data_IF_438395574207
#
_entry.id   IF_438395574207
#
_cell.length_a   1.000
_cell.length_b   1.000
_cell.length_c   1.000
_cell.angle_alpha   90.00
_cell.angle_beta   90.00
_cell.angle_gamma   90.00
#
_symmetry.space_group_name_H-M   'P 1'
#
loop_
_entity.id
_entity.type
_entity.pdbx_description
1 polymer ?
#
# COMPACT_ATOMS: atom_id res chain seq x y z
N UNK A 1 5.29 -8.64 -3.97
CA UNK A 1 5.07 -7.79 -3.90
C UNK A 1 5.53 -7.64 -5.63
N UNK A 2 5.12 -6.75 -6.39
CA UNK A 2 5.24 -6.67 -7.48
C UNK A 2 5.96 -5.23 -8.27
N UNK A 3 6.82 -5.89 -9.04
CA UNK A 3 7.43 -4.08 -9.54
C UNK A 3 7.07 -3.27 -10.76
N UNK A 4 7.05 -2.54 -11.09
CA UNK A 4 6.50 -1.76 -12.33
C UNK A 4 7.48 -2.58 -13.41
N UNK A 5 6.75 -3.13 -14.41
CA UNK A 5 7.08 -3.44 -15.91
C UNK A 5 7.71 -2.89 -16.74
N UNK A 6 6.48 -1.55 -16.88
CA UNK A 6 6.43 -1.10 -18.24
C UNK A 6 7.12 0.75 -18.09
N UNK A 7 7.50 1.16 -17.24
CA UNK A 7 8.06 2.15 -16.68
C UNK A 7 8.82 1.96 -15.40
N UNK A 8 9.63 3.12 -15.15
CA UNK A 8 10.48 3.10 -13.86
C UNK A 8 10.09 3.84 -12.64
N UNK A 9 8.49 4.24 -12.89
CA UNK A 9 7.93 4.60 -12.00
C UNK A 9 7.71 3.80 -10.60
N UNK A 10 7.04 4.52 -9.60
CA UNK A 10 7.11 3.51 -8.54
C UNK A 10 5.94 3.01 -8.50
N UNK A 11 5.44 2.11 -7.41
CA UNK A 11 4.54 1.86 -7.35
C UNK A 11 4.06 0.28 -5.76
N UNK A 12 2.81 1.31 -5.26
CA UNK A 12 2.37 -0.21 -4.46
C UNK A 12 1.87 -1.60 -5.01
N UNK A 13 1.78 -2.70 -4.98
CA UNK A 13 0.79 -3.59 -5.02
C UNK A 13 1.56 -4.71 -4.88
N UNK A 14 0.67 -5.71 -3.38
CA UNK A 14 1.34 -6.96 -3.10
C UNK A 14 0.02 -7.60 -2.91
N UNK A 15 0.39 -8.98 -3.71
CA UNK A 15 -0.75 -10.30 -3.53
C UNK A 15 0.13 -10.95 -2.46
N UNK A 16 -0.76 -11.53 -1.25
CA UNK A 16 -1.02 -12.01 -0.82
C UNK A 16 -2.00 -13.74 -0.71
N UNK A 17 -1.04 -14.87 -0.70
CA UNK A 17 -1.85 -16.05 -0.85
C UNK A 17 -2.57 -16.33 0.16
N UNK A 18 -3.59 -16.91 0.69
CA UNK A 18 -3.92 -17.18 1.93
C UNK A 18 -3.85 -18.68 1.90
N UNK A 19 -4.00 -19.51 0.87
CA UNK A 19 -4.23 -20.63 0.56
C UNK A 19 -5.57 -21.09 0.14
N UNK A 20 -6.03 -22.18 -0.49
CA UNK A 20 -7.12 -22.87 -0.91
C UNK A 20 -7.69 -21.75 -2.32
N UNK A 21 -6.59 -20.88 -2.76
CA UNK A 21 -6.64 -19.60 -4.26
C UNK A 21 -7.14 -18.84 -3.74
N UNK A 22 -7.18 -18.37 -2.28
CA UNK A 22 -8.15 -16.76 -1.71
C UNK A 22 -6.66 -16.25 -1.51
N UNK A 23 -6.99 -14.76 -2.35
CA UNK A 23 -6.14 -13.64 -2.14
C UNK A 23 -6.35 -12.64 -1.16
N UNK A 24 -5.64 -11.75 -0.59
CA UNK A 24 -5.58 -10.54 -0.28
C UNK A 24 -4.76 -9.84 -1.38
N UNK A 25 -5.42 -8.32 -1.76
CA UNK A 25 -4.74 -7.73 -2.64
C UNK A 25 -4.48 -6.05 -2.33
N UNK A 26 -3.00 -5.76 -1.52
CA UNK A 26 -2.32 -4.55 -1.21
C UNK A 26 -2.61 -3.48 -2.41
N UNK A 27 -3.41 -2.18 -2.36
CA UNK A 27 -3.06 -1.46 -3.82
C UNK A 27 -3.08 -2.03 -4.95
N UNK A 28 -2.50 -1.78 -6.03
CA UNK A 28 -2.59 -2.49 -7.23
C UNK A 28 -1.77 -1.40 -8.57
N UNK A 29 -1.10 0.06 -8.05
CA UNK A 29 -0.51 0.22 -8.95
C UNK A 29 -1.03 1.32 -9.62
N UNK A 30 -0.37 1.35 -10.90
CA UNK A 30 -1.13 2.38 -11.89
C UNK A 30 -1.71 1.98 -12.80
N UNK A 31 -2.54 2.79 -14.07
CA UNK A 31 -3.16 2.17 -14.43
C UNK A 31 -2.75 1.59 -16.16
N UNK A 32 -1.53 2.01 -16.22
CA UNK A 32 -0.64 1.00 -16.90
C UNK A 32 0.00 -0.52 -16.59
N UNK A 33 -0.09 -0.75 -15.25
CA UNK A 33 -0.17 -2.05 -14.86
C UNK A 33 -1.14 -2.85 -14.71
N UNK A 34 -2.14 -2.80 -15.26
CA UNK A 34 -3.50 -3.26 -14.71
C UNK A 34 -3.60 -4.68 -15.72
N UNK A 35 -3.17 -4.67 -16.72
CA UNK A 35 -3.25 -5.92 -17.30
C UNK A 35 -2.05 -7.25 -16.71
N UNK A 36 -1.07 -6.35 -16.31
CA UNK A 36 0.21 -7.21 -15.34
C UNK A 36 -0.86 -8.14 -14.21
N UNK A 37 -0.89 -6.67 -13.43
CA UNK A 37 -1.88 -7.03 -12.16
C UNK A 37 -2.80 -7.92 -12.21
N UNK A 38 -3.71 -7.69 -12.77
CA UNK A 38 -4.80 -8.73 -13.58
C UNK A 38 -4.40 -10.36 -13.96
N UNK A 39 -2.99 -10.34 -14.82
CA UNK A 39 -2.68 -11.63 -15.27
C UNK A 39 -1.88 -12.27 -14.01
N UNK A 40 -1.10 -11.76 -13.00
CA UNK A 40 -0.50 -12.47 -11.72
C UNK A 40 -2.03 -12.74 -10.48
N UNK A 41 -3.02 -11.69 -10.61
CA UNK A 41 -4.78 -12.31 -9.83
C UNK A 41 -5.00 -13.80 -10.35
N UNK A 42 -5.15 -13.96 -11.81
CA UNK A 42 -5.82 -14.85 -13.00
C UNK A 42 -4.98 -16.24 -12.76
N UNK A 43 -3.29 -15.88 -12.48
CA UNK A 43 -2.53 -17.34 -12.38
C UNK A 43 -2.34 -17.77 -10.81
N UNK A 44 -2.86 -16.87 -10.09
CA UNK A 44 -3.10 -17.82 -8.18
C UNK A 44 -4.07 -17.98 -8.46
N UNK A 45 -5.55 -18.20 -9.01
CA UNK A 45 -6.92 -18.22 -8.80
C UNK A 45 -7.56 -17.42 -9.51
N UNK A 46 -7.37 -16.03 -9.43
CA UNK A 46 -8.54 -14.97 -9.80
C UNK A 46 -9.95 -14.78 -8.77
N UNK A 47 -9.27 -15.22 -7.50
CA UNK A 47 -10.66 -15.28 -6.23
C UNK A 47 -10.07 -13.64 -5.19
N UNK A 48 -10.06 -12.91 -5.36
CA UNK A 48 -9.64 -11.83 -4.39
C UNK A 48 -10.64 -12.14 -3.07
N UNK A 49 -10.31 -12.25 -1.84
CA UNK A 49 -11.29 -12.03 -0.35
C UNK A 49 -11.04 -10.92 -0.08
N UNK A 50 -10.08 -10.32 -0.17
CA UNK A 50 -9.90 -8.73 -0.08
C UNK A 50 -8.72 -7.93 -0.58
N UNK A 51 -9.38 -6.40 -1.49
CA UNK A 51 -8.50 -5.98 -1.97
C UNK A 51 -8.63 -4.80 -0.92
N UNK A 52 -7.38 -4.16 -0.75
CA UNK A 52 -7.30 -3.34 0.16
C UNK A 52 -6.39 -2.00 -0.32
N UNK A 53 -7.36 -1.21 -0.05
CA UNK A 53 -6.75 0.50 -0.34
C UNK A 53 -5.90 1.35 0.56
N UNK A 54 -4.70 1.63 0.60
CA UNK A 54 -4.18 2.52 1.13
C UNK A 54 -4.77 4.24 1.01
N UNK A 55 -4.36 4.30 -0.03
CA UNK A 55 -5.18 5.96 -0.08
C UNK A 55 -4.98 5.94 -1.87
N UNK A 56 -5.94 7.18 -2.50
CA UNK A 56 -6.09 7.27 -3.55
C UNK A 56 -5.12 7.50 -4.76
N UNK A 57 -3.88 7.54 -4.54
CA UNK A 57 -3.08 8.09 -5.42
C UNK A 57 -3.02 6.67 -6.75
N UNK A 58 -2.34 7.39 -7.98
CA UNK A 58 -2.76 6.57 -9.22
C UNK A 58 -2.16 5.46 -9.03
N UNK A 59 -0.23 5.76 -8.30
CA UNK A 59 0.31 4.48 -8.09
C UNK A 59 0.39 3.67 -6.98
N UNK A 60 -1.54 3.59 -6.98
CA UNK A 60 -1.91 2.65 -5.48
C UNK A 60 -3.51 2.10 -6.09
N UNK A 61 -3.85 2.78 -6.58
CA UNK A 61 -5.13 2.37 -6.91
C UNK A 61 -5.60 2.37 -8.65
N UNK A 62 -4.66 2.49 -9.39
CA UNK A 62 -4.87 2.96 -11.31
C UNK A 62 -5.81 1.44 -11.71
N UNK A 63 -4.90 0.59 -11.02
CA UNK A 63 -5.02 -0.46 -11.84
C UNK A 63 -6.14 -1.75 -11.37
N UNK A 64 -6.75 -0.93 -10.12
CA UNK A 64 -8.14 -1.55 -9.55
C UNK A 64 -9.26 -0.97 -10.94
N UNK A 65 -8.73 0.64 -10.31
CA UNK A 65 -10.03 1.51 -11.19
C UNK A 65 -9.97 0.60 -12.49
N UNK A 66 -9.21 0.73 -13.26
CA UNK A 66 -8.91 -0.02 -14.89
C UNK A 66 -9.41 -1.41 -14.88
N UNK A 67 -9.02 -2.21 -13.73
CA UNK A 67 -9.83 -3.37 -13.86
C UNK A 67 -11.25 -3.66 -13.93
N UNK A 68 -12.16 -2.58 -12.47
CA UNK A 68 -13.56 -2.65 -12.54
C UNK A 68 -13.72 -1.99 -13.78
N UNK A 69 -13.67 -1.16 -14.40
CA UNK A 69 -14.17 -0.88 -15.99
C UNK A 69 -13.58 -1.49 -16.84
N UNK A 70 -12.61 -2.07 -17.43
CA UNK A 70 -12.36 -2.64 -18.46
C UNK A 70 -12.36 -4.38 -18.44
N UNK A 71 -12.04 -5.06 -17.35
CA UNK A 71 -12.21 -6.35 -16.88
C UNK A 71 -13.16 -6.96 -15.68
N UNK A 72 -14.26 -5.94 -15.52
CA UNK A 72 -15.71 -6.23 -14.75
C UNK A 72 -15.54 -7.74 -14.57
N UNK A 73 -15.55 -8.72 -13.86
CA UNK A 73 -15.98 -9.60 -13.66
C UNK A 73 -15.45 -11.03 -14.43
N UNK A 74 -13.99 -10.60 -14.44
CA UNK A 74 -12.70 -11.59 -15.13
C UNK A 74 -12.00 -12.13 -14.05
N UNK A 75 -12.10 -11.56 -12.64
CA UNK A 75 -11.96 -12.23 -11.37
C UNK A 75 -13.15 -11.55 -10.61
N UNK A 76 -12.87 -12.36 -9.10
CA UNK A 76 -13.75 -12.86 -8.08
C UNK A 76 -13.33 -11.78 -6.98
N UNK A 77 -14.05 -10.84 -6.62
CA UNK A 77 -13.61 -9.89 -5.52
C UNK A 77 -14.60 -9.74 -4.91
N UNK A 78 -14.24 -10.39 -3.44
CA UNK A 78 -15.50 -10.59 -2.21
C UNK A 78 -15.86 -9.12 -1.60
N UNK A 79 -14.37 -8.43 -1.29
CA UNK A 79 -14.73 -6.99 -0.57
C UNK A 79 -13.92 -6.30 -1.05
N UNK A 80 -13.38 -4.56 -1.39
CA UNK A 80 -13.05 -4.06 -1.54
C UNK A 80 -13.22 -2.60 -0.42
N UNK A 81 -11.88 -3.06 0.77
CA UNK A 81 -12.08 -2.04 1.60
C UNK A 81 -11.10 -0.63 1.66
N UNK A 82 -11.73 0.08 1.95
CA UNK A 82 -10.72 1.84 2.17
C UNK A 82 -11.05 2.92 2.87
N UNK A 83 -10.80 3.69 3.20
CA UNK A 83 -11.57 5.40 3.51
C UNK A 83 -10.70 6.18 2.99
N UNK A 84 -11.92 7.00 2.17
CA UNK A 84 -10.73 8.27 1.56
C UNK A 84 -11.89 8.90 2.41
N UNK A 85 -11.22 10.57 2.60
CA UNK A 85 -11.99 11.78 2.56
C UNK A 85 -12.78 12.06 1.96
N UNK A 86 -13.43 13.03 2.01
CA UNK A 86 -14.70 13.82 1.29
C UNK A 86 -13.89 13.92 0.18
N UNK A 87 -14.68 13.88 -0.72
CA UNK A 87 -14.18 14.53 -2.56
C UNK A 87 -14.09 16.15 -2.83
N UNK A 88 -14.48 16.72 -1.75
CA UNK A 88 -14.31 17.86 -1.56
C UNK A 88 -13.25 18.22 -1.28
N UNK A 89 -12.62 17.63 -0.18
CA UNK A 89 -11.35 18.07 0.48
C UNK A 89 -10.06 17.71 -0.34
N UNK A 90 -10.43 16.01 -1.39
CA UNK A 90 -9.25 16.58 -2.14
C UNK A 90 -9.01 17.55 -2.90
N UNK A 91 -10.40 17.91 -3.82
CA UNK A 91 -10.92 19.10 -4.80
C UNK A 91 -10.08 19.91 -4.37
N UNK A 92 -10.00 20.73 -2.77
CA UNK A 92 -9.60 21.79 -2.78
C UNK A 92 -8.12 21.68 -2.62
N UNK A 93 -7.63 20.74 -2.12
CA UNK A 93 -5.84 20.62 -2.36
C UNK A 93 -5.36 20.45 -4.03
N UNK A 94 -5.71 19.47 -4.07
CA UNK A 94 -5.03 19.24 -5.29
C UNK A 94 -6.22 18.87 -6.65
N UNK A 95 -6.22 19.30 -7.70
CA UNK A 95 -7.36 18.87 -8.77
C UNK A 95 -7.09 17.52 -9.24
N UNK A 96 -5.77 17.47 -9.14
CA UNK A 96 -5.55 16.04 -9.88
C UNK A 96 -5.87 14.96 -9.17
N UNK A 97 -5.07 15.00 -8.17
CA UNK A 97 -5.74 14.13 -6.85
C UNK A 97 -7.07 13.35 -6.93
N UNK A 98 -7.94 14.53 -7.08
CA UNK A 98 -9.66 14.80 -7.11
C UNK A 98 -10.00 14.08 -8.24
N UNK A 99 -9.43 14.32 -9.61
CA UNK A 99 -9.49 13.60 -10.98
C UNK A 99 -9.30 11.84 -10.83
N UNK A 100 -8.47 11.39 -9.87
CA UNK A 100 -8.21 9.84 -9.37
C UNK A 100 -9.06 9.31 -8.98
N UNK A 101 -9.46 10.03 -7.54
CA UNK A 101 -10.47 10.03 -6.79
C UNK A 101 -11.90 9.56 -7.52
N UNK A 102 -12.29 10.63 -8.19
CA UNK A 102 -13.49 10.46 -9.31
C UNK A 102 -13.01 9.32 -9.81
N UNK A 103 -12.04 9.26 -10.34
CA UNK A 103 -11.98 8.04 -11.40
C UNK A 103 -12.20 6.25 -10.86
N UNK A 104 -11.67 6.45 -9.41
CA UNK A 104 -11.69 4.73 -8.62
C UNK A 104 -13.06 5.18 -8.32
N UNK A 105 -14.11 6.18 -7.66
CA UNK A 105 -14.93 5.89 -7.04
C UNK A 105 -16.15 5.88 -8.43
N UNK A 106 -15.75 6.27 -9.09
CA UNK A 106 -16.46 6.06 -10.87
C UNK A 106 -16.55 4.39 -10.94
N UNK A 107 -15.53 3.67 -10.66
CA UNK A 107 -15.18 2.26 -10.82
C UNK A 107 -15.86 1.49 -9.76
N UNK A 108 -16.19 2.04 -8.82
CA UNK A 108 -16.93 1.22 -8.12
C UNK A 108 -18.40 1.58 -8.13
N UNK A 109 -18.71 2.36 -9.46
CA UNK A 109 -20.56 2.29 -9.23
C UNK A 109 -20.47 0.77 -10.48
N UNK A 110 -19.52 0.45 -11.06
CA UNK A 110 -19.99 -0.66 -11.65
C UNK A 110 -19.58 -2.19 -11.09
N UNK A 111 -19.38 -2.24 -9.89
CA UNK A 111 -19.79 -3.33 -8.76
C UNK A 111 -20.72 -3.36 -8.08
N UNK A 112 -21.16 -4.89 -7.33
CA UNK A 112 -22.12 -4.37 -5.95
C UNK A 112 -21.84 -3.98 -4.84
N UNK A 113 -22.72 -3.22 -4.73
CA UNK A 113 -22.63 -2.14 -3.25
C UNK A 113 -22.01 -3.11 -2.35
N UNK A 114 -22.47 -4.29 -2.22
CA UNK A 114 -22.36 -4.85 -1.02
C UNK A 114 -20.75 -5.48 -0.76
N UNK A 115 -20.39 -5.65 -1.75
CA UNK A 115 -18.34 -5.39 -1.53
C UNK A 115 -17.96 -4.40 -1.26
N UNK A 116 -18.23 -3.05 -1.54
CA UNK A 116 -17.26 -1.46 -1.32
C UNK A 116 -17.87 -1.37 0.27
N UNK A 117 -17.07 -1.37 1.00
CA UNK A 117 -16.74 -1.31 2.44
C UNK A 117 -15.43 0.58 2.90
N UNK A 118 -16.10 1.27 2.53
CA UNK A 118 -15.62 2.85 2.52
C UNK A 118 -15.96 2.77 3.90
N UNK A 119 -16.44 2.30 4.81
CA UNK A 119 -16.31 2.77 6.13
C UNK A 119 -15.93 2.24 7.36
N UNK A 120 -14.66 1.56 6.48
CA UNK A 120 -13.52 1.06 7.95
C UNK A 120 -12.95 1.89 8.74
N UNK A 121 -12.92 1.27 10.19
CA UNK A 121 -12.45 2.15 11.00
C UNK A 121 -11.24 1.62 11.91
N UNK A 122 -10.85 2.55 12.52
CA UNK A 122 -9.64 2.23 13.59
C UNK A 122 -10.15 1.12 14.50
N UNK A 123 -9.15 -0.10 14.59
CA UNK A 123 -9.69 -1.90 15.36
C UNK A 123 -10.64 -2.56 14.50
N UNK A 124 -10.89 -1.74 13.36
CA UNK A 124 -11.87 -2.93 12.59
C UNK A 124 -10.84 -4.11 12.52
N UNK A 125 -11.48 -5.45 12.43
CA UNK A 125 -10.68 -6.88 12.19
C UNK A 125 -11.74 -7.13 10.63
N UNK A 126 -10.74 -7.48 9.67
CA UNK A 126 -11.40 -7.77 8.67
C UNK A 126 -10.89 -9.61 8.20
N UNK A 127 -11.66 -10.66 7.94
CA UNK A 127 -11.37 -11.59 7.92
C UNK A 127 -11.44 -12.23 5.99
N UNK A 128 -9.99 -12.60 5.92
CA UNK A 128 -9.97 -13.29 4.60
C UNK A 128 -9.27 -14.33 4.64
N UNK A 129 -10.32 -15.68 4.44
CA UNK A 129 -9.68 -17.12 4.59
C UNK A 129 -9.45 -17.13 6.18
N UNK A 130 -7.84 -17.79 5.94
CA UNK A 130 -7.43 -17.79 7.33
C UNK A 130 -6.18 -16.67 7.77
N UNK A 131 -6.26 -15.86 7.03
CA UNK A 131 -5.87 -14.43 7.34
C UNK A 131 -6.60 -13.28 8.07
N UNK A 132 -6.40 -12.80 8.85
CA UNK A 132 -6.70 -11.64 10.23
C UNK A 132 -6.25 -10.43 9.47
N UNK A 133 -6.94 -9.40 9.01
CA UNK A 133 -6.61 -8.24 8.56
C UNK A 133 -6.81 -6.83 9.83
N UNK A 134 -6.27 -6.29 10.30
CA UNK A 134 -6.41 -5.35 11.49
C UNK A 134 -6.42 -3.82 10.74
N UNK A 135 -7.13 -2.82 10.74
CA UNK A 135 -7.28 -1.64 10.13
C UNK A 135 -6.79 -0.96 11.95
N UNK A 136 -5.59 -0.35 10.89
CA UNK A 136 -4.61 0.54 12.36
C UNK A 136 -4.96 1.90 12.57
N UNK A 137 -5.50 2.74 11.06
CA UNK A 137 -6.31 3.95 11.44
C UNK A 137 -7.11 3.90 10.10
N UNK A 138 -8.39 5.16 10.49
CA UNK A 138 -8.77 6.17 9.25
C UNK A 138 -7.81 6.93 8.60
N UNK A 139 -8.65 7.57 7.30
CA UNK A 139 -7.88 8.64 6.63
C UNK A 139 -7.49 9.37 7.68
N UNK A 140 -6.57 9.71 7.31
CA UNK A 140 -6.00 11.27 8.56
C UNK A 140 -5.95 12.45 7.59
N UNK A 141 -7.14 13.43 7.42
CA UNK A 141 -7.25 14.57 7.18
C UNK A 141 -6.13 15.94 7.89
N UNK A 142 -4.49 15.50 6.86
CA UNK A 142 -3.63 16.84 7.03
C UNK A 142 -3.59 17.28 6.24
N UNK A 143 -3.13 18.62 6.19
CA UNK A 143 -2.52 19.91 5.58
C UNK A 143 -1.42 19.09 4.28
N UNK A 144 -0.34 18.88 5.51
CA UNK A 144 0.94 18.63 4.75
C UNK A 144 1.10 17.16 4.19
N UNK A 145 1.73 16.67 3.52
CA UNK A 145 1.38 15.58 2.33
C UNK A 145 0.54 14.74 2.33
N UNK A 146 -0.88 15.57 2.29
CA UNK A 146 -2.54 15.66 2.52
C UNK A 146 -2.85 13.71 1.65
N UNK A 147 -2.73 14.00 0.75
CA UNK A 147 -2.80 12.75 -0.06
C UNK A 147 -2.50 11.17 1.26
N UNK A 148 -0.57 11.41 0.93
CA UNK A 148 -0.29 10.03 1.47
C UNK A 148 -0.26 9.92 3.03
N UNK A 149 -0.40 11.54 4.09
CA UNK A 149 -0.78 10.91 5.24
C UNK A 149 -2.75 10.40 5.18
N UNK A 150 -3.61 10.68 4.20
CA UNK A 150 -4.82 10.07 3.85
C UNK A 150 -4.32 8.40 4.22
N UNK A 151 -3.36 7.79 3.87
CA UNK A 151 -3.00 6.53 3.41
C UNK A 151 -3.88 5.66 4.99
N UNK A 152 -4.28 4.56 4.46
CA UNK A 152 -4.79 3.28 5.76
C UNK A 152 -3.55 2.11 5.92
N UNK A 153 -3.35 2.64 7.06
CA UNK A 153 -2.00 1.54 7.84
C UNK A 153 -3.38 0.06 7.91
N UNK A 154 -2.62 -1.08 7.22
CA UNK A 154 -3.34 -2.23 7.61
C UNK A 154 -2.09 -3.26 8.23
N UNK A 155 -2.73 -4.21 9.63
CA UNK A 155 -1.63 -5.49 9.68
C UNK A 155 -2.77 -6.73 9.19
N UNK A 156 -1.65 -7.39 8.25
CA UNK A 156 -2.24 -8.76 7.77
C UNK A 156 -1.69 -10.16 8.60
N UNK A 157 -2.26 -10.48 9.34
CA UNK A 157 -1.65 -12.12 10.11
C UNK A 157 -2.35 -12.93 9.49
N UNK A 158 -1.26 -13.91 8.97
CA UNK A 158 -1.68 -15.40 8.39
C UNK A 158 -0.42 -15.92 8.44
N UNK A 159 -0.35 -17.10 8.94
CA UNK A 159 0.14 -18.29 9.43
C UNK A 159 1.42 -17.82 10.21
N UNK A 160 1.04 -16.23 12.05
CA UNK A 160 1.97 -16.46 12.26
C UNK A 160 2.69 -14.99 12.08
N UNK A 161 2.58 -14.88 11.13
CA UNK A 161 3.43 -13.48 10.67
C UNK A 161 2.30 -12.46 10.27
N UNK A 162 3.03 -11.61 10.97
CA UNK A 162 2.23 -10.09 11.32
C UNK A 162 3.27 -9.10 10.24
N UNK A 163 2.39 -8.80 9.19
CA UNK A 163 2.63 -7.53 7.69
C UNK A 163 2.09 -6.67 7.97
N UNK A 164 2.71 -5.30 8.75
CA UNK A 164 2.26 -4.04 8.20
C UNK A 164 2.52 -3.45 7.38
N UNK A 165 1.17 -3.07 6.74
CA UNK A 165 1.16 -1.81 5.82
C UNK A 165 0.96 -0.64 5.78
N UNK A 166 2.62 0.63 6.04
CA UNK A 166 1.53 1.58 6.14
C UNK A 166 1.09 2.68 5.17
N UNK A 167 1.11 2.28 3.46
CA UNK A 167 0.65 2.82 2.24
C UNK A 167 2.13 4.02 2.26
N UNK A 168 1.48 5.31 2.31
CA UNK A 168 2.75 6.56 2.15
C UNK A 168 2.61 7.62 2.71
N UNK A 169 1.89 6.88 4.09
CA UNK A 169 2.25 7.43 5.34
C UNK A 169 3.33 8.39 5.45
N UNK A 170 3.35 9.62 5.30
CA UNK A 170 4.29 10.67 5.87
C UNK A 170 4.64 10.83 7.36
N UNK A 171 5.61 11.60 7.32
CA UNK A 171 6.01 11.71 8.85
C UNK A 171 5.13 12.13 10.24
N UNK A 172 4.40 13.27 9.83
CA UNK A 172 2.73 13.55 10.19
C UNK A 172 2.18 12.55 10.63
N UNK A 173 1.71 12.04 9.45
CA UNK A 173 1.10 10.23 10.10
C UNK A 173 1.19 9.62 10.64
N UNK A 174 2.64 8.94 10.66
CA UNK A 174 4.00 8.27 11.26
C UNK A 174 3.40 8.55 13.04
N UNK A 175 3.41 9.99 13.07
CA UNK A 175 3.32 10.19 14.25
C UNK A 175 2.41 10.39 15.17
N UNK A 176 1.21 10.60 14.35
CA UNK A 176 -0.12 10.59 14.80
C UNK A 176 -0.61 8.88 14.87
N UNK A 177 -0.23 8.09 14.14
CA UNK A 177 -0.30 6.65 14.44
C UNK A 177 -0.01 5.70 16.14
N UNK A 178 1.15 6.81 15.74
CA UNK A 178 1.86 5.94 17.30
C UNK A 178 1.33 6.89 18.48
N UNK A 179 0.68 7.93 17.87
CA UNK A 179 -0.38 8.26 18.98
C UNK A 179 -1.35 7.67 19.26
N UNK A 180 -2.00 7.27 18.20
CA UNK A 180 -3.00 6.16 18.50
C UNK A 180 -2.76 4.90 18.87
N UNK A 181 -2.02 4.54 18.71
CA UNK A 181 -1.96 2.85 18.92
C UNK A 181 0.00 2.84 19.71
N UNK A 182 0.04 1.82 20.43
CA UNK A 182 1.13 1.30 21.19
C UNK A 182 1.49 0.12 19.61
N UNK A 183 2.62 0.41 18.47
CA UNK A 183 2.76 0.06 17.70
C UNK A 183 3.78 -1.79 17.61
N UNK A 184 4.30 -0.92 18.95
CA UNK A 184 5.06 -2.32 19.64
C UNK A 184 4.47 -3.34 20.07
N UNK A 185 3.14 -3.26 20.66
CA UNK A 185 2.35 -4.35 20.51
C UNK A 185 1.66 -5.61 19.58
N UNK A 186 2.15 -4.58 17.94
CA UNK A 186 1.75 -5.35 16.60
C UNK A 186 2.21 -6.81 16.74
N UNK A 187 3.66 -6.69 17.08
CA UNK A 187 4.63 -8.00 16.72
C UNK A 187 5.16 -7.97 15.36
N UNK A 188 5.55 -6.73 14.40
CA UNK A 188 5.28 -6.75 13.20
C UNK A 188 6.54 -7.92 12.39
N UNK A 189 6.51 -8.90 11.82
CA UNK A 189 7.63 -9.26 11.40
C UNK A 189 7.91 -8.97 10.04
N UNK A 190 7.02 -8.45 8.98
CA UNK A 190 6.97 -7.68 7.98
C UNK A 190 7.06 -6.37 7.69
N UNK A 191 7.67 -5.21 7.44
CA UNK A 191 6.76 -4.35 7.21
C UNK A 191 6.68 -3.89 5.94
N UNK A 192 6.30 -2.78 4.91
CA UNK A 192 6.09 -1.83 3.83
C UNK A 192 6.42 -0.81 4.41
N UNK A 193 8.07 -0.59 3.78
CA UNK A 193 8.68 0.67 3.84
C UNK A 193 7.52 2.13 3.09
N UNK A 194 7.06 3.00 4.20
CA UNK A 194 6.36 4.06 3.42
C UNK A 194 6.56 4.80 2.59
N UNK A 195 5.91 5.00 1.86
CA UNK A 195 5.89 6.60 0.60
C UNK A 195 7.23 5.59 -0.11
N UNK A 196 7.49 4.26 -0.89
CA UNK A 196 7.97 3.88 -1.39
C UNK A 196 9.74 4.10 -0.61
N UNK A 197 10.16 4.42 0.55
CA UNK A 197 11.24 4.92 1.06
C UNK A 197 11.94 5.74 1.11
N UNK A 198 10.44 6.77 0.50
CA UNK A 198 11.29 8.14 0.11
C UNK A 198 10.55 9.29 1.52
N UNK A 199 9.89 9.78 1.94
CA UNK A 199 9.99 10.71 2.66
C UNK A 199 8.71 10.34 3.70
N UNK A 200 8.50 8.96 3.42
CA UNK A 200 7.58 8.06 4.47
C UNK A 200 7.48 8.69 6.15
N UNK A 201 7.44 7.24 6.74
CA UNK A 201 6.93 7.71 8.37
C UNK A 201 8.79 7.85 9.16
N UNK A 202 8.52 8.66 10.29
CA UNK A 202 9.95 8.18 10.93
C UNK A 202 10.61 7.13 11.34
N UNK A 203 11.93 7.45 11.84
CA UNK A 203 12.28 6.57 12.70
C UNK A 203 11.72 5.74 13.65
N UNK A 204 11.08 6.66 14.30
CA UNK A 204 10.48 5.93 15.53
C UNK A 204 9.75 4.88 15.44
N UNK A 205 8.80 5.23 13.96
CA UNK A 205 7.87 3.89 13.73
C UNK A 205 8.47 2.81 13.83
N UNK A 206 9.06 2.82 12.80
CA UNK A 206 10.00 1.83 12.34
C UNK A 206 10.82 0.69 13.89
N UNK A 207 10.99 1.65 14.11
CA UNK A 207 11.64 1.33 15.92
C UNK A 207 10.62 0.88 16.46
N UNK A 208 9.55 1.33 16.37
CA UNK A 208 8.65 0.74 17.09
C UNK A 208 7.77 -0.61 16.91
N UNK A 209 7.75 -0.48 15.54
CA UNK A 209 7.33 -1.91 14.79
C UNK A 209 8.52 -2.92 14.97
N UNK A 210 9.73 -3.01 15.13
CA UNK A 210 10.74 -3.88 14.86
C UNK A 210 10.60 -4.98 14.21
N UNK A 211 10.76 -4.42 12.58
CA UNK A 211 10.59 -5.63 12.05
C UNK A 211 11.56 -6.42 11.38
N UNK A 212 11.86 -7.21 11.27
CA UNK A 212 12.95 -8.39 10.81
C UNK A 212 13.24 -8.60 9.31
N UNK A 213 12.20 -8.19 8.63
CA UNK A 213 12.23 -7.80 6.95
C UNK A 213 11.16 -6.47 6.57
N UNK A 214 11.82 -6.16 5.22
CA UNK A 214 11.30 -4.85 4.66
C UNK A 214 10.81 -5.20 3.50
N UNK A 215 9.96 -4.63 2.77
CA UNK A 215 9.49 -4.72 1.79
C UNK A 215 9.66 -3.16 0.76
N UNK A 216 10.41 -3.20 0.18
CA UNK A 216 10.68 -1.66 -0.63
C UNK A 216 9.83 -1.15 -1.78
N UNK A 217 9.03 -0.97 -2.39
CA UNK A 217 7.88 -0.41 -3.28
C UNK A 217 8.80 0.32 -4.01
N UNK A 218 10.12 0.05 -4.30
CA UNK A 218 11.20 1.24 -4.59
C UNK A 218 11.97 1.06 -5.90
N UNK A 219 11.63 1.89 -6.94
CA UNK A 219 12.25 1.41 -8.15
C UNK A 219 13.69 1.81 -7.95
N UNK A 220 14.67 1.60 -9.10
CA UNK A 220 16.31 1.37 -9.03
C UNK A 220 16.65 3.33 -8.52
N UNK A 221 15.76 4.45 -9.58
CA UNK A 221 16.15 5.83 -9.37
C UNK A 221 15.98 6.01 -7.65
N UNK A 222 15.28 5.63 -7.02
CA UNK A 222 14.87 6.33 -5.95
C UNK A 222 15.67 5.49 -4.55
N UNK A 223 15.77 4.17 -4.95
CA UNK A 223 16.56 3.29 -4.19
C UNK A 223 18.34 3.98 -4.36
N UNK A 224 18.29 4.52 -5.36
CA UNK A 224 19.79 5.11 -5.20
C UNK A 224 20.12 7.02 -5.35
N UNK A 225 19.01 7.35 -4.64
CA UNK A 225 18.07 8.91 -4.86
C UNK A 225 19.26 9.53 -5.76
N UNK A 226 18.49 8.80 -6.81
CA UNK A 226 19.19 9.74 -8.05
C UNK A 226 18.51 10.78 -8.36
N UNK A 227 17.87 12.09 -9.08
CA UNK A 227 17.04 12.80 -9.55
C UNK A 227 17.51 13.07 -10.86
N UNK A 228 18.34 12.29 -11.36
CA UNK A 228 18.51 12.42 -13.24
C UNK A 228 20.36 13.64 -13.01
N UNK A 229 20.89 13.77 -11.93
CA UNK A 229 22.52 13.95 -10.83
C UNK A 229 23.47 12.70 -10.98
N UNK A 230 22.47 11.34 -11.12
CA UNK A 230 23.47 10.13 -10.54
C UNK A 230 23.39 9.93 -9.04
N UNK A 231 23.53 9.04 -8.84
CA UNK A 231 23.38 8.44 -7.16
C UNK A 231 23.85 9.39 -5.96
N UNK A 232 23.25 9.58 -5.08
CA UNK A 232 22.74 10.28 -3.96
C UNK A 232 22.60 11.96 -4.79
N UNK A 233 22.10 12.17 -5.54
CA UNK A 233 21.64 13.43 -6.48
C UNK A 233 20.08 14.32 -5.63
N UNK A 234 19.58 13.07 -5.25
CA UNK A 234 18.35 13.24 -5.18
C UNK A 234 18.27 13.87 -3.66
N UNK A 235 16.69 14.23 -3.65
CA UNK A 235 16.17 14.99 -2.01
C UNK A 235 15.85 14.03 -1.39
N UNK A 236 15.49 12.85 -1.47
CA UNK A 236 14.69 12.34 -0.97
C UNK A 236 15.30 11.33 0.60
N UNK A 237 14.63 11.16 1.18
CA UNK A 237 15.23 10.29 2.89
C UNK A 237 15.31 8.63 2.27
N UNK A 238 15.57 8.13 1.17
CA UNK A 238 15.88 7.06 1.38
C UNK A 238 16.93 6.45 1.73
N UNK A 239 18.23 6.83 1.38
CA UNK A 239 19.50 6.54 1.96
C UNK A 239 19.09 6.92 3.54
N UNK A 240 18.62 7.47 4.28
CA UNK A 240 18.52 7.67 5.90
C UNK A 240 17.26 6.74 5.99
N UNK A 241 16.49 6.38 5.48
CA UNK A 241 15.40 5.12 5.93
C UNK A 241 16.51 3.94 5.48
N UNK A 242 17.08 3.66 4.54
CA UNK A 242 17.91 2.33 4.35
C UNK A 242 19.35 1.81 5.41
N UNK A 243 19.30 3.53 6.39
CA UNK A 243 20.20 3.08 7.64
C UNK A 243 19.28 3.10 8.31
N UNK A 244 18.49 3.43 8.80
CA UNK A 244 17.43 3.30 9.46
C UNK A 244 17.09 1.28 9.59
N UNK A 245 16.84 1.32 8.67
CA UNK A 245 16.48 -0.67 8.53
C UNK A 245 17.57 -1.37 9.23
N UNK A 246 18.98 -0.90 8.59
CA UNK A 246 20.25 -1.50 8.87
C UNK A 246 20.41 -1.62 10.36
N UNK A 247 20.04 -0.13 11.24
CA UNK A 247 20.40 0.41 12.75
C UNK A 247 19.54 -0.74 13.71
N UNK A 248 18.18 -0.91 12.67
CA UNK A 248 16.96 -1.36 13.52
C UNK A 248 17.22 -3.12 13.77
N UNK A 249 18.85 -3.10 12.49
CA UNK A 249 18.49 -4.85 12.30
C UNK A 249 17.56 -5.85 11.47
N UNK A 250 17.19 -5.03 10.34
CA UNK A 250 16.43 -5.56 9.79
C UNK A 250 17.40 -6.60 8.64
N UNK A 251 16.88 -7.78 9.16
CA UNK A 251 17.65 -9.06 8.25
C UNK A 251 17.28 -9.08 6.71
N UNK A 252 16.37 -9.12 6.28
CA UNK A 252 15.76 -9.29 4.66
C UNK A 252 15.21 -7.74 4.45
N UNK A 253 15.90 -7.14 3.33
CA UNK A 253 15.33 -6.56 2.65
C UNK A 253 14.56 -6.79 0.99
N UNK A 254 13.10 -7.11 0.20
CA UNK A 254 13.18 -6.97 -0.89
C UNK A 254 12.67 -5.52 -1.59
N UNK A 255 12.97 -5.63 -2.81
CA UNK A 255 13.08 -4.13 -3.67
C UNK A 255 12.53 -4.52 -5.06
N UNK A 256 11.65 -3.79 -5.26
CA UNK A 256 11.23 -3.97 -6.57
C UNK A 256 12.19 -3.25 -7.75
N UNK A 257 13.15 -2.68 -7.03
CA UNK A 257 14.30 -2.32 -8.56
C UNK A 257 14.83 -3.94 -9.02
N UNK A 258 14.71 -5.06 -8.35
CA UNK A 258 15.89 -6.32 -8.58
C UNK A 258 14.09 -6.96 -9.18
N UNK A 259 13.25 -6.11 -9.40
CA UNK A 259 12.07 -7.05 -10.06
C UNK A 259 11.23 -7.61 -9.28
N UNK A 260 9.89 -8.42 -9.75
CA UNK A 260 9.04 -8.85 -8.17
C UNK A 260 9.50 -9.99 -6.96
N UNK A 261 9.09 -9.25 -6.03
CA UNK A 261 9.40 -9.88 -4.85
C UNK A 261 8.69 -10.99 -4.28
N UNK A 262 9.07 -12.24 -4.18
CA UNK A 262 8.21 -13.22 -3.40
C UNK A 262 8.98 -13.74 -2.25
N UNK A 263 7.85 -13.78 -1.38
CA UNK A 263 8.68 -14.07 0.27
C UNK A 263 7.48 -15.14 0.49
N UNK A 264 8.12 -16.61 1.35
CA UNK A 264 7.73 -17.85 1.36
C UNK A 264 7.49 -17.91 2.84
#
# INVERSE_FOLDING_TARGET
MLANHDTAAQLLSVIIETGEGGLIVVDGGWTNNTDYVLNQIKQKGGHVQAWLLTHPDSDHVGALADILYKHNGEITIDGIYYSFAEDSWYAEKDPEVAKMVAYIKGAFGLVPQNILHGDIVSGQVIQAGPARIQVLNQAYKMNNDFVNNSSVAYMVSLNGTNTVFLGDLAKSGGEQLMADHDLSALKCDIVQVAHHGQNGVGYEVYKALRPSVALWPTPQWLWDNDNGGGSGSGIWLTQETKNWMVRLGVNANYCIKDGDQVIE
#
